data_IF_063068458851
#
_entry.id   IF_063068458851
#
_cell.length_a   1.000
_cell.length_b   1.000
_cell.length_c   1.000
_cell.angle_alpha   90.00
_cell.angle_beta   90.00
_cell.angle_gamma   90.00
#
_symmetry.space_group_name_H-M   'P 1'
#
loop_
_entity.id
_entity.type
_entity.pdbx_description
1 polymer ?
#
# COMPACT_ATOMS: atom_id res chain seq x y z
N UNK A 1 -2.24 21.75 -58.83
CA UNK A 1 -2.68 21.97 -57.65
C UNK A 1 -2.26 20.72 -56.81
N UNK A 2 -1.76 20.31 -55.68
CA UNK A 2 -1.19 19.05 -55.05
C UNK A 2 -2.13 18.14 -54.66
N UNK A 3 -1.73 17.07 -54.79
CA UNK A 3 -2.75 15.67 -54.53
C UNK A 3 -1.41 15.36 -53.38
N UNK A 4 -1.83 15.89 -51.97
CA UNK A 4 -1.31 15.39 -50.52
C UNK A 4 -1.88 14.01 -50.16
N UNK A 5 -1.06 12.80 -50.51
CA UNK A 5 -1.21 11.52 -49.91
C UNK A 5 -0.99 11.17 -49.18
N UNK A 6 -1.76 11.15 -48.14
CA UNK A 6 -1.93 10.45 -46.62
C UNK A 6 -0.93 9.67 -46.04
N UNK A 7 0.03 9.64 -46.26
CA UNK A 7 1.23 8.24 -45.59
C UNK A 7 0.56 7.69 -44.32
N UNK A 8 -0.73 7.03 -44.09
CA UNK A 8 -0.54 6.36 -42.94
C UNK A 8 0.03 5.26 -42.46
N UNK A 9 1.32 5.46 -41.46
CA UNK A 9 2.33 4.96 -41.46
C UNK A 9 1.91 3.55 -40.07
N UNK A 10 1.31 2.43 -40.99
CA UNK A 10 1.16 1.47 -39.92
C UNK A 10 2.18 1.04 -39.38
N UNK A 11 2.47 1.62 -37.75
CA UNK A 11 3.69 1.18 -37.15
C UNK A 11 3.35 -0.60 -36.70
N UNK A 12 3.87 -1.33 -37.36
CA UNK A 12 3.67 -2.87 -36.82
C UNK A 12 4.88 -3.23 -35.54
N UNK A 13 3.77 -3.32 -34.81
CA UNK A 13 4.32 -3.49 -33.42
C UNK A 13 5.20 -4.82 -33.41
N UNK A 14 6.61 -4.85 -33.31
CA UNK A 14 6.93 -5.90 -33.09
C UNK A 14 6.70 -7.10 -31.93
N UNK A 15 6.75 -8.49 -31.93
CA UNK A 15 6.54 -9.25 -31.22
C UNK A 15 7.20 -8.82 -29.69
N UNK A 16 8.24 -8.33 -29.67
CA UNK A 16 9.25 -8.10 -28.77
C UNK A 16 8.45 -7.46 -27.53
N UNK A 17 7.35 -6.67 -27.88
CA UNK A 17 6.51 -5.43 -27.24
C UNK A 17 5.55 -6.54 -26.29
N UNK A 18 4.98 -7.69 -27.26
CA UNK A 18 3.90 -8.67 -26.88
C UNK A 18 4.55 -9.53 -25.38
N UNK A 19 5.89 -9.54 -25.32
CA UNK A 19 6.39 -10.14 -24.59
C UNK A 19 6.14 -10.24 -22.70
N UNK A 20 6.26 -8.58 -22.50
CA UNK A 20 6.05 -7.62 -21.36
C UNK A 20 4.69 -7.89 -21.30
N UNK A 21 3.94 -7.94 -22.37
CA UNK A 21 2.02 -8.11 -21.88
C UNK A 21 1.38 -9.23 -21.35
N UNK A 22 2.28 -9.80 -21.35
CA UNK A 22 1.45 -10.88 -20.74
C UNK A 22 2.00 -12.02 -19.86
N UNK A 23 2.39 -11.03 -18.71
CA UNK A 23 3.02 -11.27 -17.59
C UNK A 23 1.96 -10.48 -16.63
N UNK A 24 0.85 -11.09 -16.08
CA UNK A 24 0.29 -10.77 -14.79
C UNK A 24 1.06 -9.88 -13.75
N UNK A 25 1.65 -8.66 -13.79
CA UNK A 25 2.93 -8.40 -13.48
C UNK A 25 1.92 -8.06 -11.58
N UNK A 26 2.16 -8.26 -11.12
CA UNK A 26 1.55 -8.40 -9.64
C UNK A 26 2.39 -7.05 -9.12
N UNK A 27 1.10 -5.95 -9.03
CA UNK A 27 1.41 -4.58 -7.68
C UNK A 27 1.76 -4.66 -6.62
N UNK A 28 3.33 -4.38 -6.32
CA UNK A 28 3.60 -4.26 -4.93
C UNK A 28 3.85 -3.25 -3.90
N UNK A 29 2.68 -2.32 -2.90
CA UNK A 29 2.40 -1.55 -2.56
C UNK A 29 3.22 -1.59 -1.06
N UNK A 30 4.22 -0.90 -0.91
CA UNK A 30 5.03 -0.65 0.13
C UNK A 30 4.73 0.41 1.11
N UNK A 31 3.86 0.15 2.07
CA UNK A 31 3.62 1.59 3.12
C UNK A 31 5.10 1.66 4.50
N UNK A 32 5.86 2.47 4.19
CA UNK A 32 7.08 2.28 5.33
C UNK A 32 6.29 3.45 6.34
N UNK A 33 5.88 2.61 7.64
CA UNK A 33 5.32 2.99 8.63
C UNK A 33 4.12 2.90 9.20
N UNK A 34 3.85 2.11 9.67
CA UNK A 34 2.08 2.10 10.52
C UNK A 34 1.66 3.28 11.69
N UNK A 35 2.04 4.53 11.43
CA UNK A 35 1.71 6.11 11.80
C UNK A 35 0.24 5.79 11.30
N UNK A 36 -0.57 7.14 11.99
CA UNK A 36 -1.76 7.90 11.40
C UNK A 36 -1.82 7.51 10.36
N UNK A 37 -1.42 7.77 8.99
CA UNK A 37 -1.38 8.23 7.85
C UNK A 37 -1.18 6.79 7.13
N UNK A 38 0.02 5.82 7.38
CA UNK A 38 0.16 4.80 7.39
C UNK A 38 -0.71 3.88 6.97
N UNK A 39 -1.69 3.32 8.74
CA UNK A 39 -2.56 2.95 8.61
C UNK A 39 -3.82 3.18 8.41
N UNK A 40 -3.95 4.68 8.00
CA UNK A 40 -5.26 4.86 7.60
C UNK A 40 -5.20 4.43 5.96
N UNK A 41 -3.89 4.42 5.26
CA UNK A 41 -3.44 4.16 3.74
C UNK A 41 -4.46 3.14 3.65
N UNK A 42 -3.00 2.05 4.04
CA UNK A 42 -3.19 0.58 4.42
C UNK A 42 -5.07 0.17 4.39
N UNK A 43 -5.64 0.69 5.39
CA UNK A 43 -7.25 0.22 5.80
C UNK A 43 -7.91 0.70 4.44
N UNK A 44 -7.44 1.62 3.65
CA UNK A 44 -8.83 2.47 2.64
C UNK A 44 -8.03 1.29 1.41
N UNK A 45 -6.85 1.09 1.09
CA UNK A 45 -6.55 0.17 0.19
C UNK A 45 -7.49 -1.35 0.20
N UNK A 46 -7.05 -1.31 1.98
CA UNK A 46 -7.84 -3.16 2.20
C UNK A 46 -9.46 -2.78 1.80
N UNK A 47 -10.21 -1.16 1.58
CA UNK A 47 -11.47 -1.32 0.95
C UNK A 47 -11.37 -1.55 -0.45
N UNK A 48 -11.27 -0.83 -0.97
CA UNK A 48 -11.13 -0.22 -2.19
C UNK A 48 -10.69 -1.63 -3.40
N UNK A 49 -9.65 -1.98 -2.95
CA UNK A 49 -9.03 -2.96 -3.56
C UNK A 49 -9.61 -4.71 -3.76
N UNK A 50 -9.38 -5.49 -4.59
CA UNK A 50 -10.35 -6.98 -4.16
C UNK A 50 -9.17 -7.93 -5.31
N UNK A 51 -9.23 -8.72 -4.86
CA UNK A 51 -8.10 -10.23 -5.21
C UNK A 51 -8.29 -10.20 -7.21
N UNK A 52 -8.73 -9.66 -7.93
CA UNK A 52 -8.99 -9.37 -8.73
C UNK A 52 -7.96 -8.37 -9.14
N UNK A 53 -7.61 -7.43 -8.38
CA UNK A 53 -6.63 -6.19 -9.03
C UNK A 53 -4.88 -6.97 -8.80
N UNK A 54 -5.13 -7.80 -8.28
CA UNK A 54 -3.56 -8.52 -8.40
C UNK A 54 -2.60 -7.65 -7.24
N UNK A 55 -3.02 -7.23 -6.84
CA UNK A 55 -1.89 -6.40 -5.95
C UNK A 55 -1.82 -6.60 -4.53
N UNK A 56 -0.44 -6.25 -4.13
CA UNK A 56 -0.21 -6.79 -2.59
C UNK A 56 0.42 -5.63 -2.04
N UNK A 57 -0.06 -5.72 -1.21
CA UNK A 57 -0.39 -4.13 0.18
C UNK A 57 0.72 -4.47 1.43
N UNK A 58 1.89 -3.98 1.58
CA UNK A 58 2.57 -4.47 2.70
C UNK A 58 3.02 -3.28 3.40
N UNK A 59 2.90 -3.62 4.54
CA UNK A 59 3.12 -1.92 5.96
C UNK A 59 4.22 -2.31 5.98
N UNK A 60 5.23 -1.53 6.38
CA UNK A 60 6.85 -2.08 7.34
C UNK A 60 6.57 -0.74 8.57
N UNK A 61 6.63 -1.77 9.42
CA UNK A 61 6.34 -0.94 10.83
C UNK A 61 7.46 -1.55 11.82
N UNK A 62 8.27 -1.09 12.30
CA UNK A 62 9.08 -1.11 13.66
C UNK A 62 8.59 -1.93 14.65
N UNK A 63 7.56 -1.75 15.05
CA UNK A 63 7.02 -1.42 16.71
C UNK A 63 6.07 -2.45 15.91
N UNK A 64 5.30 -3.34 17.72
CA UNK A 64 4.25 -3.83 17.41
C UNK A 64 2.61 -3.45 17.27
N UNK A 65 2.59 -2.05 17.94
CA UNK A 65 1.70 -0.81 18.40
C UNK A 65 1.68 0.12 17.14
N UNK A 66 0.62 0.35 17.17
CA UNK A 66 0.34 2.13 16.67
C UNK A 66 0.69 2.96 18.01
N UNK A 67 1.46 3.90 17.47
CA UNK A 67 1.69 5.16 18.58
C UNK A 67 1.14 6.21 18.46
N UNK A 68 -0.45 6.65 19.43
CA UNK A 68 -0.71 7.63 19.74
C UNK A 68 -0.03 9.14 19.84
N UNK A 69 0.70 9.38 19.05
CA UNK A 69 0.81 10.57 19.29
C UNK A 69 0.69 12.03 19.91
N UNK A 70 -0.79 12.35 19.77
CA UNK A 70 -1.44 12.82 20.13
C UNK A 70 -1.34 12.92 21.99
N UNK A 71 -1.32 11.30 22.09
CA UNK A 71 -1.30 11.44 23.67
C UNK A 71 -0.14 11.53 24.64
N UNK A 72 0.91 11.70 23.83
CA UNK A 72 2.23 11.78 24.73
C UNK A 72 2.38 12.62 25.44
N UNK A 73 1.63 13.90 24.90
CA UNK A 73 1.50 15.22 26.18
C UNK A 73 1.03 14.76 27.39
N UNK A 74 -0.13 13.87 27.33
CA UNK A 74 -0.63 13.45 28.34
C UNK A 74 0.02 12.60 29.27
N UNK A 75 0.76 11.24 28.09
CA UNK A 75 1.83 10.60 29.10
C UNK A 75 2.58 11.12 29.81
N UNK A 76 2.93 12.62 29.25
CA UNK A 76 4.10 13.27 30.35
C UNK A 76 3.62 13.83 31.64
N UNK A 77 2.74 13.73 32.09
CA UNK A 77 1.55 14.03 33.53
C UNK A 77 1.31 13.31 34.37
N UNK A 78 1.02 12.05 33.45
CA UNK A 78 0.24 10.66 33.94
C UNK A 78 0.81 9.67 33.34
N UNK A 79 1.24 8.86 34.41
CA UNK A 79 2.28 8.24 34.34
C UNK A 79 1.34 6.65 33.38
N UNK A 80 -0.47 6.81 33.97
CA UNK A 80 -1.03 5.54 33.91
C UNK A 80 -1.47 5.64 32.36
N UNK A 81 -1.74 6.81 31.90
CA UNK A 81 -2.02 6.94 30.67
C UNK A 81 -0.97 6.54 29.24
N UNK A 82 0.36 6.95 29.73
CA UNK A 82 1.45 5.81 28.71
C UNK A 82 1.13 4.56 28.43
N UNK A 83 0.22 3.53 28.74
CA UNK A 83 -0.15 2.42 28.56
C UNK A 83 -1.39 3.07 27.08
N UNK A 84 -2.21 3.68 27.13
CA UNK A 84 -3.05 3.99 25.97
C UNK A 84 -2.83 4.71 24.79
N UNK A 85 -1.83 4.68 25.22
CA UNK A 85 -0.59 5.63 23.77
C UNK A 85 -0.40 4.60 22.76
N UNK A 86 -0.30 2.90 22.95
CA UNK A 86 -0.05 2.01 22.41
C UNK A 86 -1.11 0.86 22.19
N UNK A 87 -1.73 1.14 20.45
CA UNK A 87 -2.87 0.24 20.02
C UNK A 87 -2.05 -0.86 19.47
N UNK A 88 -2.47 -1.87 19.67
CA UNK A 88 -2.15 -2.99 18.93
C UNK A 88 -2.99 -3.45 17.89
N UNK A 89 -2.05 -3.86 16.71
CA UNK A 89 -2.52 -4.20 15.52
C UNK A 89 -3.10 -5.00 14.93
N UNK A 90 -3.63 -5.92 15.78
CA UNK A 90 -4.33 -7.17 15.74
C UNK A 90 -5.95 -7.16 14.82
N UNK A 91 -6.05 -6.33 14.81
CA UNK A 91 -7.43 -5.73 14.39
C UNK A 91 -7.60 -4.56 13.23
N UNK A 92 -5.86 -3.73 13.33
CA UNK A 92 -6.23 -2.60 12.03
C UNK A 92 -6.44 -3.06 10.62
N UNK A 93 -6.17 -4.35 10.45
CA UNK A 93 -6.51 -4.44 9.01
C UNK A 93 -7.55 -5.37 9.01
N UNK A 94 -8.61 -5.56 8.40
CA UNK A 94 -9.80 -5.89 7.99
C UNK A 94 -9.84 -7.48 7.43
N UNK A 95 -10.02 -8.47 8.21
CA UNK A 95 -10.18 -10.13 7.87
C UNK A 95 -10.14 -10.45 6.88
N UNK A 96 -10.87 -9.97 5.97
CA UNK A 96 -11.82 -9.50 4.39
C UNK A 96 -10.40 -9.56 3.03
N UNK A 97 -9.30 -8.82 3.92
CA UNK A 97 -8.18 -8.54 2.96
C UNK A 97 -7.20 -8.49 3.30
N UNK A 98 -6.98 -9.72 4.36
CA UNK A 98 -5.92 -10.36 4.99
C UNK A 98 -4.96 -11.04 3.74
N UNK A 99 -5.67 -11.63 2.89
CA UNK A 99 -4.57 -12.30 1.51
C UNK A 99 -3.93 -11.62 0.87
N UNK A 100 -4.06 -10.00 1.01
CA UNK A 100 -3.61 -9.36 0.00
C UNK A 100 -2.79 -7.90 0.92
N UNK A 101 -3.21 -7.50 2.12
CA UNK A 101 -2.93 -6.28 3.14
C UNK A 101 -2.40 -6.98 4.21
N UNK A 102 -1.22 -6.80 4.18
CA UNK A 102 -0.95 -7.25 5.83
C UNK A 102 0.47 -6.24 6.69
N UNK A 103 0.06 -6.06 7.80
CA UNK A 103 1.11 -5.16 8.26
C UNK A 103 2.46 -6.39 9.06
N UNK A 104 3.88 -5.74 8.44
CA UNK A 104 5.13 -7.09 8.57
C UNK A 104 6.12 -5.88 9.64
N UNK A 105 6.78 -6.62 11.13
CA UNK A 105 7.58 -6.03 11.95
C UNK A 105 8.61 -5.91 11.20
N UNK A 106 9.46 -5.06 10.70
CA UNK A 106 9.95 -4.84 9.31
C UNK A 106 10.64 -3.12 9.18
N UNK A 107 11.77 -3.25 8.86
CA UNK A 107 12.27 -1.68 8.84
C UNK A 107 13.04 -1.66 7.40
N UNK A 108 12.48 -0.55 6.85
CA UNK A 108 13.29 -0.14 5.56
C UNK A 108 14.48 0.33 5.40
N UNK A 109 15.81 -0.11 4.97
CA UNK A 109 17.14 0.02 5.16
C UNK A 109 17.76 0.17 3.33
#
# INVERSE_FOLDING_TARGET
MNHFLSRTTTRTITSRAFGHLNKSTMMRIVIVGGGQAGINCAQNLAKTLTDADNTEVVVLEKSGHFYHTLGAARACVDADYAKSMFVPYDNAIPKKSSGFVRIKHAVAT
#
